data_IF_901550694957
#
_entry.id   IF_901550694957
#
_cell.length_a   1.000
_cell.length_b   1.000
_cell.length_c   1.000
_cell.angle_alpha   90.00
_cell.angle_beta   90.00
_cell.angle_gamma   90.00
#
_symmetry.space_group_name_H-M   'P 1'
#
loop_
_entity.id
_entity.type
_entity.pdbx_description
1 polymer ?
#
# COMPACT_ATOMS: atom_id res chain seq x y z
N UNK A 1 50.97 -18.76 -32.93
CA UNK A 1 51.62 -19.71 -31.81
C UNK A 1 51.01 -19.35 -30.47
N UNK A 2 50.42 -20.49 -29.98
CA UNK A 2 50.68 -21.83 -30.47
C UNK A 2 49.81 -22.71 -29.10
N UNK A 3 49.46 -23.91 -29.13
CA UNK A 3 48.57 -24.56 -28.75
C UNK A 3 49.39 -25.82 -27.62
N UNK A 4 48.77 -25.96 -26.54
CA UNK A 4 48.98 -26.88 -25.63
C UNK A 4 48.95 -26.49 -23.82
N UNK A 5 48.06 -27.86 -23.40
CA UNK A 5 47.42 -28.96 -23.12
C UNK A 5 48.22 -29.86 -23.00
N UNK A 6 48.17 -30.86 -21.92
CA UNK A 6 48.72 -32.35 -21.26
C UNK A 6 49.74 -31.91 -20.46
N UNK A 7 48.90 -31.96 -19.24
CA UNK A 7 48.95 -33.68 -18.31
C UNK A 7 50.27 -34.16 -18.23
N UNK A 8 51.00 -35.13 -16.90
CA UNK A 8 49.72 -36.02 -15.75
C UNK A 8 50.44 -36.78 -14.61
N UNK A 9 49.29 -37.42 -14.09
CA UNK A 9 50.33 -38.36 -13.23
C UNK A 9 50.55 -37.97 -11.59
N UNK A 10 50.03 -38.40 -10.24
CA UNK A 10 49.80 -39.78 -9.88
C UNK A 10 50.25 -39.78 -8.00
N UNK A 11 49.52 -40.22 -7.75
CA UNK A 11 47.80 -41.06 -8.04
C UNK A 11 48.12 -42.45 -6.69
N UNK A 12 47.57 -42.27 -5.63
CA UNK A 12 47.34 -43.37 -4.49
C UNK A 12 46.01 -42.97 -3.71
N UNK A 13 44.89 -43.63 -3.51
CA UNK A 13 43.96 -44.70 -2.47
C UNK A 13 44.39 -43.96 -0.91
N UNK A 14 43.67 -44.25 -0.08
CA UNK A 14 42.42 -45.56 0.53
C UNK A 14 41.01 -45.00 0.90
N UNK A 15 40.32 -46.15 1.09
CA UNK A 15 39.09 -46.01 1.76
C UNK A 15 38.58 -46.32 3.21
N UNK A 16 37.32 -46.00 3.75
CA UNK A 16 37.17 -46.61 4.94
C UNK A 16 37.69 -46.45 6.33
N UNK A 17 37.05 -46.23 7.24
CA UNK A 17 35.95 -47.18 7.64
C UNK A 17 35.74 -46.07 9.30
N UNK A 18 34.21 -46.24 9.76
CA UNK A 18 34.11 -46.68 11.00
C UNK A 18 32.56 -46.51 11.19
N UNK A 19 31.78 -47.55 11.28
CA UNK A 19 31.35 -47.71 12.61
C UNK A 19 29.86 -47.17 13.03
N UNK A 20 28.31 -47.67 12.95
CA UNK A 20 27.91 -48.68 13.49
C UNK A 20 27.58 -49.05 15.39
N UNK A 21 26.65 -48.65 15.51
CA UNK A 21 26.04 -48.91 16.88
C UNK A 21 24.52 -49.42 16.31
N UNK A 22 24.03 -50.42 16.13
CA UNK A 22 22.63 -50.88 15.75
C UNK A 22 21.90 -51.76 16.95
N UNK A 23 20.50 -51.80 16.56
CA UNK A 23 19.68 -52.40 17.68
C UNK A 23 18.08 -51.80 17.31
N UNK A 24 16.76 -52.68 16.89
CA UNK A 24 16.96 -54.07 16.67
C UNK A 24 15.39 -53.86 15.75
N UNK A 25 15.18 -54.34 14.50
CA UNK A 25 14.48 -55.22 13.71
C UNK A 25 12.97 -54.91 14.21
N UNK A 26 11.79 -54.63 13.36
CA UNK A 26 10.34 -55.22 13.19
C UNK A 26 9.35 -54.58 11.90
N UNK A 27 8.95 -55.90 11.15
CA UNK A 27 8.53 -55.21 9.81
C UNK A 27 7.01 -54.68 10.33
N UNK A 28 6.50 -54.21 8.98
CA UNK A 28 4.97 -53.19 9.04
C UNK A 28 4.25 -53.99 9.22
N UNK A 29 3.08 -53.72 10.24
CA UNK A 29 1.81 -54.88 10.18
C UNK A 29 0.89 -53.91 9.59
N UNK A 30 0.17 -54.24 8.86
CA UNK A 30 -1.59 -53.65 8.36
C UNK A 30 -2.12 -53.29 9.11
N UNK A 31 -3.13 -52.04 9.73
CA UNK A 31 -4.38 -52.41 10.54
C UNK A 31 -5.56 -51.32 9.79
N UNK A 32 -6.35 -51.71 9.45
CA UNK A 32 -7.22 -50.90 8.69
C UNK A 32 -8.35 -50.71 9.76
N UNK A 33 -9.47 -49.50 8.92
CA UNK A 33 -10.72 -48.99 9.61
C UNK A 33 -10.56 -48.07 10.71
N UNK A 34 -11.30 -47.00 10.54
CA UNK A 34 -12.69 -46.76 10.59
C UNK A 34 -13.13 -45.35 9.62
N UNK A 35 -14.09 -45.08 8.44
CA UNK A 35 -14.26 -44.24 8.23
C UNK A 35 -15.77 -43.77 9.06
N UNK A 36 -15.85 -42.84 9.87
CA UNK A 36 -16.96 -42.38 10.52
C UNK A 36 -17.33 -41.20 10.20
N UNK A 37 -18.76 -42.03 9.55
CA UNK A 37 -19.74 -40.48 8.64
C UNK A 37 -20.60 -39.96 9.53
N UNK A 38 -20.32 -38.79 9.81
CA UNK A 38 -20.96 -37.66 10.52
C UNK A 38 -21.52 -36.63 9.75
N UNK A 39 -23.38 -37.10 9.11
CA UNK A 39 -24.04 -36.31 8.69
C UNK A 39 -24.77 -35.40 9.73
N UNK A 40 -24.40 -34.03 9.63
CA UNK A 40 -24.90 -32.95 10.40
C UNK A 40 -25.85 -31.72 9.48
N UNK A 41 -26.89 -32.11 8.80
CA UNK A 41 -27.56 -31.40 8.07
C UNK A 41 -27.96 -30.37 9.26
N UNK A 42 -27.31 -29.05 8.93
CA UNK A 42 -28.00 -27.95 9.16
C UNK A 42 -28.16 -26.84 8.35
N UNK A 43 -29.10 -25.82 7.83
CA UNK A 43 -29.69 -25.40 6.57
C UNK A 43 -28.80 -24.50 6.92
N UNK A 44 -27.80 -23.51 7.28
CA UNK A 44 -26.87 -22.33 7.46
C UNK A 44 -26.59 -22.20 5.75
N UNK A 45 -25.83 -23.52 4.95
CA UNK A 45 -25.07 -23.73 4.16
C UNK A 45 -25.55 -22.62 2.84
N UNK A 46 -27.08 -22.92 2.87
CA UNK A 46 -27.01 -22.27 1.39
C UNK A 46 -27.78 -20.45 1.12
N UNK A 47 -27.91 -19.57 2.54
CA UNK A 47 -28.46 -18.51 2.84
C UNK A 47 -26.77 -17.68 2.50
N UNK A 48 -26.04 -18.30 3.16
CA UNK A 48 -24.70 -17.85 3.51
C UNK A 48 -23.92 -18.14 1.92
N UNK A 49 -24.26 -19.39 1.66
CA UNK A 49 -23.65 -19.45 -0.52
C UNK A 49 -24.72 -18.03 -1.42
N UNK A 50 -25.56 -18.18 -1.05
CA UNK A 50 -26.37 -17.65 -2.03
C UNK A 50 -26.18 -15.66 -1.96
N UNK A 51 -25.86 -15.21 -0.42
CA UNK A 51 -25.66 -13.70 -0.03
C UNK A 51 -24.22 -13.28 -0.38
N UNK A 52 -22.99 -14.28 0.16
CA UNK A 52 -21.77 -14.40 -0.72
C UNK A 52 -21.60 -14.17 -2.57
N UNK A 53 -22.60 -15.13 -3.07
CA UNK A 53 -22.45 -15.26 -4.40
C UNK A 53 -23.48 -13.88 -5.09
N UNK A 54 -24.24 -13.48 -4.40
CA UNK A 54 -25.39 -11.65 -5.05
C UNK A 54 -24.69 -10.98 -4.64
N UNK A 55 -23.57 -11.03 -3.14
CA UNK A 55 -22.12 -9.95 -3.04
C UNK A 55 -21.16 -9.86 -3.56
N UNK A 56 -20.56 -10.76 -4.13
CA UNK A 56 -19.50 -11.28 -5.48
C UNK A 56 -20.40 -10.56 -6.52
N UNK A 57 -21.89 -11.21 -6.91
CA UNK A 57 -22.25 -10.11 -8.22
C UNK A 57 -22.38 -8.88 -8.55
N UNK A 58 -22.66 -8.21 -6.91
CA UNK A 58 -22.66 -6.92 -6.73
C UNK A 58 -21.64 -6.12 -7.10
N UNK A 59 -20.86 -6.51 -6.11
CA UNK A 59 -19.08 -6.22 -6.21
C UNK A 59 -18.33 -6.04 -7.92
N UNK A 60 -18.41 -7.58 -8.43
CA UNK A 60 -17.89 -7.46 -10.04
C UNK A 60 -19.16 -6.93 -10.81
N UNK A 61 -20.21 -6.50 -10.20
CA UNK A 61 -20.94 -5.49 -11.51
C UNK A 61 -20.79 -3.96 -11.09
N UNK A 62 -20.44 -3.67 -9.85
CA UNK A 62 -19.56 -2.37 -9.13
C UNK A 62 -18.44 -2.23 -10.17
N UNK A 63 -17.26 -2.95 -9.68
CA UNK A 63 -15.98 -2.99 -10.99
C UNK A 63 -16.25 -3.13 -12.08
N UNK A 64 -16.69 -3.96 -12.72
CA UNK A 64 -17.66 -3.33 -14.12
C UNK A 64 -17.97 -2.53 -14.60
N UNK A 65 -18.54 -1.71 -14.07
CA UNK A 65 -19.18 -0.22 -14.21
C UNK A 65 -17.89 0.76 -13.63
N UNK A 66 -16.65 0.61 -12.56
CA UNK A 66 -16.08 1.48 -12.71
C UNK A 66 -14.91 0.98 -13.71
N UNK A 67 -14.59 -0.09 -14.23
CA UNK A 67 -13.46 -0.31 -14.60
C UNK A 67 -12.97 0.48 -16.30
N UNK A 68 -14.14 0.78 -16.57
CA UNK A 68 -13.95 2.28 -17.59
C UNK A 68 -13.31 3.42 -17.30
N UNK A 69 -12.87 3.67 -16.15
CA UNK A 69 -12.64 4.90 -15.83
C UNK A 69 -11.14 4.65 -15.15
N UNK A 70 -10.63 3.34 -15.07
CA UNK A 70 -9.02 3.02 -14.58
C UNK A 70 -8.03 3.27 -15.43
N UNK A 71 -8.82 3.33 -16.97
CA UNK A 71 -7.81 3.59 -17.90
C UNK A 71 -7.89 5.19 -17.58
N UNK A 72 -6.64 5.89 -17.20
CA UNK A 72 -6.01 7.26 -17.15
C UNK A 72 -6.33 8.04 -18.25
N UNK A 73 -6.18 7.46 -19.39
CA UNK A 73 -6.77 8.56 -20.95
C UNK A 73 -7.99 8.45 -21.32
N UNK A 74 -8.83 7.47 -20.43
CA UNK A 74 -10.24 8.58 -20.32
C UNK A 74 -10.96 8.74 -19.68
N UNK A 75 -9.92 9.49 -18.38
CA UNK A 75 -10.56 10.11 -17.46
C UNK A 75 -10.75 11.80 -17.97
N UNK A 76 -11.68 12.45 -18.11
CA UNK A 76 -11.80 13.67 -18.64
C UNK A 76 -12.22 15.12 -17.94
N UNK A 77 -12.64 15.03 -16.61
CA UNK A 77 -12.53 15.82 -15.23
C UNK A 77 -11.74 15.00 -14.33
N UNK A 78 -11.39 16.48 -12.98
CA UNK A 78 -10.49 15.57 -11.94
C UNK A 78 -11.85 14.79 -10.75
N UNK A 79 -13.19 14.59 -11.15
CA UNK A 79 -13.91 13.99 -10.17
C UNK A 79 -13.29 12.30 -10.79
N UNK A 80 -13.16 11.85 -11.90
CA UNK A 80 -12.81 10.88 -13.14
C UNK A 80 -11.36 10.19 -12.01
N UNK A 81 -10.27 11.03 -11.96
CA UNK A 81 -9.39 10.39 -11.33
C UNK A 81 -9.35 10.91 -10.00
N UNK A 82 -10.03 10.68 -9.21
CA UNK A 82 -10.73 10.91 -7.79
C UNK A 82 -10.95 9.35 -7.88
N UNK A 83 -12.53 9.01 -8.28
CA UNK A 83 -12.80 7.59 -8.17
C UNK A 83 -11.55 6.58 -8.53
N UNK A 84 -10.83 7.25 -9.70
CA UNK A 84 -10.02 5.59 -9.95
C UNK A 84 -9.13 5.33 -9.27
N UNK A 85 -8.98 6.80 -8.65
CA UNK A 85 -7.47 6.98 -7.19
C UNK A 85 -8.19 6.08 -6.38
N UNK A 86 -9.45 6.75 -6.01
CA UNK A 86 -10.13 5.84 -4.53
C UNK A 86 -10.37 4.13 -4.88
N UNK A 87 -11.21 3.86 -5.66
CA UNK A 87 -11.06 2.24 -6.52
C UNK A 87 -9.63 1.75 -6.25
N UNK A 88 -8.71 2.30 -6.30
CA UNK A 88 -7.28 1.29 -7.37
C UNK A 88 -6.41 1.36 -5.77
N UNK A 89 -6.05 0.28 -5.12
CA UNK A 89 -5.27 -0.24 -4.03
C UNK A 89 -4.01 0.28 -4.27
N UNK A 90 -3.54 0.32 -5.33
CA UNK A 90 -2.31 1.06 -6.04
C UNK A 90 -2.51 2.14 -6.72
N UNK A 91 -1.74 3.31 -6.80
CA UNK A 91 -1.93 4.17 -7.81
C UNK A 91 -0.39 4.46 -8.50
N UNK A 92 -0.48 4.22 -9.93
CA UNK A 92 0.80 4.87 -10.70
C UNK A 92 0.78 6.03 -10.88
N UNK A 93 1.97 6.50 -10.95
CA UNK A 93 2.79 7.59 -11.58
C UNK A 93 1.49 8.45 -12.71
N UNK A 94 1.17 7.81 -13.60
CA UNK A 94 0.49 8.86 -14.95
C UNK A 94 -0.87 9.06 -13.76
N UNK A 95 -1.48 8.20 -12.21
CA UNK A 95 -2.49 9.37 -12.12
C UNK A 95 -2.43 10.13 -11.23
N UNK A 96 -1.45 10.29 -10.99
CA UNK A 96 -0.63 11.45 -10.40
C UNK A 96 -0.31 12.69 -11.37
N UNK A 97 0.37 11.96 -12.18
CA UNK A 97 0.52 13.45 -13.40
C UNK A 97 -0.81 13.87 -14.21
N UNK A 98 -1.66 12.73 -14.31
CA UNK A 98 -2.77 13.84 -14.60
C UNK A 98 -3.79 14.60 -13.85
N UNK A 99 -3.53 14.15 -12.52
CA UNK A 99 -4.60 14.86 -11.43
C UNK A 99 -3.57 16.51 -10.94
N UNK A 100 -2.30 16.53 -11.48
CA UNK A 100 -1.53 17.71 -11.36
C UNK A 100 -2.00 18.51 -12.59
N UNK A 101 -2.07 17.92 -14.22
CA UNK A 101 -2.19 18.31 -15.01
C UNK A 101 -3.70 18.99 -15.04
N UNK A 102 -5.06 18.46 -14.92
CA UNK A 102 -6.18 18.91 -14.50
C UNK A 102 -6.73 19.36 -13.46
N UNK A 103 -5.82 19.89 -12.63
CA UNK A 103 -5.84 20.83 -11.03
C UNK A 103 -4.61 22.40 -11.77
N UNK A 104 -4.09 21.74 -12.69
CA UNK A 104 -3.45 22.98 -13.06
C UNK A 104 -4.04 23.91 -14.52
N UNK A 105 -5.33 23.46 -14.55
CA UNK A 105 -5.91 24.22 -15.94
C UNK A 105 -6.94 24.89 -15.37
N UNK A 106 -7.04 25.79 -15.99
CA UNK A 106 -7.75 27.38 -14.99
C UNK A 106 -9.21 26.90 -15.06
N UNK A 107 -9.34 26.49 -16.19
CA UNK A 107 -10.96 25.34 -16.23
C UNK A 107 -11.70 24.89 -14.92
N UNK A 108 -10.86 24.34 -14.61
CA UNK A 108 -10.90 23.43 -13.13
C UNK A 108 -11.13 24.05 -12.34
N UNK A 109 -12.38 23.86 -11.82
CA UNK A 109 -13.10 24.42 -10.31
C UNK A 109 -12.55 24.07 -8.75
N UNK A 110 -11.56 23.80 -8.97
CA UNK A 110 -10.35 23.17 -8.01
C UNK A 110 -11.04 23.88 -6.57
N UNK A 111 -11.73 25.35 -6.32
CA UNK A 111 -12.35 25.80 -4.84
C UNK A 111 -14.02 24.77 -4.58
N UNK A 112 -14.00 23.66 -5.12
CA UNK A 112 -15.39 23.48 -5.37
C UNK A 112 -15.20 21.88 -4.67
N UNK A 113 -13.68 21.59 -4.86
CA UNK A 113 -13.41 20.20 -4.11
C UNK A 113 -13.95 20.13 -2.61
N UNK A 114 -14.44 19.11 -2.24
CA UNK A 114 -14.40 18.65 -0.49
C UNK A 114 -13.69 17.81 0.12
N UNK A 115 -13.55 18.21 1.21
CA UNK A 115 -12.10 18.01 1.86
C UNK A 115 -11.46 16.52 1.91
N UNK A 116 -12.91 15.82 1.75
CA UNK A 116 -12.70 14.30 1.76
C UNK A 116 -12.11 14.02 0.04
N UNK A 117 -12.43 14.79 -1.07
CA UNK A 117 -11.96 14.50 -2.11
C UNK A 117 -10.28 15.16 -2.33
N UNK A 118 -9.85 16.16 -1.37
CA UNK A 118 -8.72 16.19 -1.68
C UNK A 118 -7.65 15.55 -0.67
N UNK A 119 -8.57 15.23 0.54
CA UNK A 119 -7.78 13.83 1.01
C UNK A 119 -7.69 12.80 0.06
N UNK A 120 -8.65 12.41 -0.78
CA UNK A 120 -7.96 10.89 -1.70
C UNK A 120 -6.70 11.36 -2.46
N UNK A 121 -6.46 12.64 -2.96
CA UNK A 121 -6.06 13.49 -3.72
C UNK A 121 -4.47 13.66 -3.36
N UNK A 122 -4.34 13.69 -1.99
CA UNK A 122 -2.95 14.12 -1.05
C UNK A 122 -2.57 12.41 -0.57
N UNK A 123 -3.46 11.01 0.05
CA UNK A 123 -3.41 10.30 -0.13
C UNK A 123 -2.48 9.45 -1.08
N UNK A 124 -3.06 9.25 -2.29
CA UNK A 124 -2.46 8.65 -3.71
C UNK A 124 -1.15 9.30 -3.77
N UNK A 125 -0.54 10.54 -2.83
CA UNK A 125 0.82 10.59 -3.00
C UNK A 125 1.90 10.21 -1.76
N UNK A 126 1.55 9.40 -0.99
CA UNK A 126 1.87 8.98 0.37
C UNK A 126 2.15 7.39 -0.58
N UNK A 127 2.46 6.46 0.82
CA UNK A 127 2.70 4.53 0.29
C UNK A 127 1.83 4.10 -0.78
N UNK A 128 0.83 4.92 -1.66
CA UNK A 128 0.02 3.90 -2.61
C UNK A 128 0.57 3.93 -3.51
N UNK A 129 1.49 4.77 -4.11
CA UNK A 129 2.58 4.88 -4.85
C UNK A 129 3.86 4.36 -5.06
N UNK A 130 3.76 3.07 -4.83
CA UNK A 130 4.94 2.28 -4.53
C UNK A 130 6.06 2.50 -5.59
N UNK A 131 5.26 2.45 -6.95
CA UNK A 131 6.41 2.56 -7.98
C UNK A 131 7.89 3.41 -8.07
N UNK A 132 7.11 5.09 -7.26
CA UNK A 132 8.25 6.09 -6.49
C UNK A 132 8.88 5.83 -5.70
N UNK A 133 9.91 6.39 -5.57
CA UNK A 133 10.44 6.38 -4.05
C UNK A 133 10.29 7.53 -3.40
N UNK A 134 10.08 7.40 -1.84
CA UNK A 134 9.99 8.05 -0.92
C UNK A 134 9.86 10.11 -1.14
N UNK A 135 11.16 10.41 -1.85
CA UNK A 135 11.52 11.78 -2.33
C UNK A 135 10.89 12.19 -3.53
N UNK A 136 10.72 11.27 -4.44
CA UNK A 136 9.50 11.40 -5.55
C UNK A 136 8.36 11.73 -5.50
N UNK A 137 7.74 10.82 -4.38
CA UNK A 137 6.44 10.70 -3.92
C UNK A 137 6.66 12.62 -2.92
N UNK A 138 7.43 13.03 -2.25
CA UNK A 138 7.41 14.02 -1.58
C UNK A 138 7.26 14.99 -2.70
N UNK A 139 7.92 15.27 -3.94
CA UNK A 139 7.47 15.88 -4.65
C UNK A 139 6.22 16.71 -5.72
N UNK A 140 5.79 15.15 -5.41
CA UNK A 140 4.01 15.44 -6.26
C UNK A 140 3.65 15.80 -5.08
N UNK A 141 3.52 15.45 -3.81
CA UNK A 141 3.02 15.98 -2.71
C UNK A 141 3.28 17.63 -2.81
N UNK A 142 4.34 17.94 -2.91
CA UNK A 142 4.94 19.70 -2.69
C UNK A 142 3.92 20.12 -4.60
N UNK A 143 3.94 19.51 -5.09
CA UNK A 143 3.41 20.40 -6.22
C UNK A 143 2.01 20.28 -6.30
N UNK A 144 1.30 19.43 -5.76
CA UNK A 144 -0.21 19.30 -5.14
C UNK A 144 -0.75 20.05 -4.15
N UNK A 145 0.39 20.38 -3.51
CA UNK A 145 -0.43 21.69 -2.66
C UNK A 145 0.16 22.77 -2.92
N UNK A 146 1.16 23.32 -3.75
CA UNK A 146 1.33 24.55 -4.30
C UNK A 146 0.29 24.89 -5.45
N UNK A 147 -0.29 24.08 -6.27
CA UNK A 147 -1.35 23.82 -7.17
C UNK A 147 -3.27 24.71 -5.88
N UNK A 148 -2.94 23.48 -4.82
CA UNK A 148 -4.12 24.15 -3.76
C UNK A 148 -3.99 25.64 -3.17
N UNK A 149 -2.70 25.84 -2.76
CA UNK A 149 -2.71 27.02 -2.70
C UNK A 149 -2.48 28.30 -3.17
N UNK A 150 -2.09 28.45 -4.72
CA UNK A 150 -2.36 29.30 -5.41
C UNK A 150 -3.84 29.17 -5.72
N UNK A 151 -4.52 28.29 -6.09
CA UNK A 151 -6.06 28.25 -6.38
C UNK A 151 -6.81 29.15 -5.25
N UNK A 152 -6.15 28.89 -3.43
CA UNK A 152 -6.85 29.33 -2.84
C UNK A 152 -7.53 28.78 -2.05
N UNK A 153 -7.39 27.06 -2.14
CA UNK A 153 -8.01 26.22 -1.47
C UNK A 153 -7.20 26.11 -0.39
N UNK A 154 -8.08 25.88 1.20
CA UNK A 154 -7.72 25.60 2.59
C UNK A 154 -7.93 24.24 2.78
N UNK A 155 -7.04 23.57 3.49
CA UNK A 155 -6.93 22.34 3.63
C UNK A 155 -7.50 22.23 5.16
N UNK A 156 -9.20 21.34 5.06
CA UNK A 156 -9.80 20.87 6.60
C UNK A 156 -8.81 19.91 7.09
N UNK A 157 -9.80 19.47 8.66
CA UNK A 157 -9.12 18.42 9.17
C UNK A 157 -8.86 17.44 8.83
N UNK A 158 -9.56 16.79 7.62
CA UNK A 158 -9.22 15.44 6.94
C UNK A 158 -8.45 15.34 5.86
N UNK A 159 -8.11 17.03 5.36
CA UNK A 159 -7.00 16.65 4.40
C UNK A 159 -5.52 17.07 4.99
N UNK A 160 -5.44 17.91 6.16
CA UNK A 160 -4.56 17.99 6.52
C UNK A 160 -3.94 16.73 7.50
N UNK A 161 -4.93 16.14 8.40
CA UNK A 161 -4.16 14.41 8.58
C UNK A 161 -3.71 13.88 7.42
N UNK A 162 -4.45 13.56 6.52
CA UNK A 162 -4.45 13.17 5.20
C UNK A 162 -2.51 12.81 4.81
N UNK A 163 -2.15 14.89 4.98
CA UNK A 163 -0.87 15.54 4.77
C UNK A 163 -0.08 15.16 5.44
N UNK A 164 -0.18 14.69 6.82
CA UNK A 164 0.40 13.80 7.91
C UNK A 164 0.86 12.78 7.64
N UNK A 165 -0.17 12.05 7.30
CA UNK A 165 0.06 10.81 6.99
C UNK A 165 1.19 10.19 5.62
N UNK A 166 1.04 11.27 4.62
CA UNK A 166 1.84 10.94 3.70
C UNK A 166 3.30 11.68 3.54
N UNK A 167 2.81 12.85 4.89
CA UNK A 167 4.83 13.12 5.05
C UNK A 167 5.42 11.98 5.67
N UNK A 168 4.43 10.87 6.91
CA UNK A 168 4.99 10.13 7.48
C UNK A 168 5.26 8.61 6.17
N UNK A 169 4.77 8.62 5.35
CA UNK A 169 5.23 7.46 3.98
C UNK A 169 5.93 7.84 3.37
N UNK A 170 6.34 9.56 3.18
CA UNK A 170 7.30 10.02 2.69
C UNK A 170 8.64 10.58 3.10
N UNK A 171 8.92 9.60 4.51
CA UNK A 171 9.85 10.32 5.59
C UNK A 171 10.11 11.17 5.51
N UNK A 172 9.18 12.69 5.74
CA UNK A 172 9.92 14.05 5.70
C UNK A 172 9.89 14.33 6.97
N UNK A 173 10.49 15.25 7.56
CA UNK A 173 11.02 15.99 8.47
C UNK A 173 10.04 16.54 9.26
N UNK A 174 9.13 16.44 9.80
CA UNK A 174 7.90 16.94 10.47
C UNK A 174 8.45 17.80 11.64
N UNK A 175 8.20 18.95 11.75
CA UNK A 175 8.50 20.01 13.06
C UNK A 175 7.19 19.64 14.11
N UNK A 176 6.52 19.19 15.02
CA UNK A 176 5.25 18.46 15.79
C UNK A 176 4.89 20.05 16.14
N UNK A 177 5.60 20.62 16.50
CA UNK A 177 5.30 22.14 17.32
C UNK A 177 4.87 22.96 16.50
N UNK A 178 5.26 23.21 15.13
CA UNK A 178 5.26 24.22 14.47
C UNK A 178 3.86 23.45 13.32
N UNK A 179 3.69 22.24 13.47
CA UNK A 179 2.41 21.88 12.88
C UNK A 179 1.32 22.18 13.43
N UNK A 180 1.13 22.18 14.89
CA UNK A 180 0.28 22.57 15.75
C UNK A 180 0.20 23.57 15.94
N UNK A 181 1.14 24.95 15.67
CA UNK A 181 0.50 26.35 15.57
C UNK A 181 0.22 26.47 14.12
N UNK A 182 0.22 25.70 13.02
CA UNK A 182 -0.34 26.10 11.90
C UNK A 182 -1.79 25.89 12.03
N UNK A 183 -1.55 24.35 12.63
CA UNK A 183 -3.36 24.18 13.12
C UNK A 183 -4.39 25.44 13.70
N UNK A 184 -3.76 25.32 14.71
CA UNK A 184 -4.45 26.61 15.73
C UNK A 184 -4.28 28.08 14.43
N UNK A 185 -3.54 28.51 13.72
CA UNK A 185 -3.39 29.45 12.84
C UNK A 185 -4.54 29.34 12.32
N UNK A 186 -5.00 28.22 11.32
CA UNK A 186 -5.91 28.12 10.24
C UNK A 186 -7.20 27.68 11.02
N UNK A 187 -7.32 27.94 12.07
CA UNK A 187 -8.73 28.01 12.73
C UNK A 187 -9.41 26.12 12.57
N UNK A 188 -7.83 25.44 12.88
CA UNK A 188 -8.01 23.74 13.04
C UNK A 188 -8.21 23.41 14.26
N UNK A 189 -9.04 22.67 14.46
CA UNK A 189 -9.01 21.78 16.34
C UNK A 189 -8.38 20.16 15.97
N UNK A 190 -7.09 20.10 16.27
CA UNK A 190 -6.44 18.61 16.01
C UNK A 190 -7.45 17.53 16.84
N UNK A 191 -7.94 16.44 16.23
CA UNK A 191 -8.27 14.89 16.35
C UNK A 191 -7.88 13.84 16.83
N UNK A 192 -8.23 13.10 17.43
CA UNK A 192 -7.65 11.74 17.81
C UNK A 192 -6.74 11.44 16.45
N UNK A 193 -6.99 11.16 15.31
CA UNK A 193 -6.28 11.39 14.32
C UNK A 193 -5.03 11.77 13.87
N UNK A 194 -4.91 13.34 14.25
CA UNK A 194 -4.13 14.53 14.39
C UNK A 194 -3.09 13.51 15.51
N UNK A 195 -3.28 13.80 16.46
CA UNK A 195 -2.96 12.99 17.82
C UNK A 195 -2.19 11.96 17.33
N UNK A 196 -2.42 10.61 17.04
CA UNK A 196 -1.84 9.19 16.30
C UNK A 196 -1.02 9.67 15.92
N UNK A 197 -0.98 10.51 14.46
CA UNK A 197 0.26 10.76 13.34
C UNK A 197 1.38 11.44 14.16
N UNK A 198 0.68 12.96 14.91
CA UNK A 198 1.92 13.11 15.40
C UNK A 198 2.94 12.32 16.96
N UNK A 199 1.90 11.45 17.37
CA UNK A 199 2.81 10.24 17.98
C UNK A 199 3.78 9.58 16.91
N UNK A 200 3.38 8.66 16.11
CA UNK A 200 4.17 8.06 14.97
C UNK A 200 5.03 9.01 14.30
N UNK A 201 5.41 10.13 14.74
CA UNK A 201 6.56 11.13 13.73
C UNK A 201 7.55 11.20 15.18
N UNK A 202 6.84 11.46 16.77
CA UNK A 202 7.86 11.27 17.39
C UNK A 202 8.47 10.47 17.65
N UNK A 203 7.52 8.69 17.84
CA UNK A 203 8.23 7.38 17.96
C UNK A 203 9.52 7.51 17.07
N UNK A 204 9.39 7.91 15.73
CA UNK A 204 10.56 7.46 14.56
C UNK A 204 11.70 8.52 15.28
N UNK A 205 11.58 9.41 15.61
CA UNK A 205 12.71 10.80 16.02
C UNK A 205 13.29 10.09 17.28
N UNK A 206 12.47 9.13 18.07
CA UNK A 206 13.30 8.99 19.05
C UNK A 206 13.99 7.29 18.62
N UNK A 207 13.36 6.86 17.75
CA UNK A 207 14.48 5.46 17.18
C UNK A 207 15.81 5.52 16.99
N UNK A 208 15.94 6.84 16.30
CA UNK A 208 16.90 6.94 15.78
C UNK A 208 18.28 6.90 16.95
N UNK A 209 18.22 7.22 17.86
CA UNK A 209 19.14 6.89 19.29
C UNK A 209 18.94 5.63 19.83
N UNK A 210 18.33 4.39 19.64
CA UNK A 210 17.88 3.54 20.56
C UNK A 210 18.89 2.47 19.35
N UNK A 211 19.43 2.66 17.99
CA UNK A 211 20.03 1.78 17.51
C UNK A 211 21.56 1.61 17.14
N UNK A 212 21.92 3.21 17.94
CA UNK A 212 23.40 3.44 17.88
C UNK A 212 24.30 2.94 18.78
#
# INVERSE_FOLDING_TARGET
>A
LCRKRITESIGKRTTSTNQDIAKTVGPPILITNSLGSYDSKWPLDSLDKSQHTQMSYLGLSLLKKHVKHFQVDQQKNIYDVIDSIEWNYVVTEAHLEKALHILNDPKCSVKKLMDSEITILISATGCRCQMLSAAQRNEYTIRLLNILKIRGVMLGITARNALLAVQIDNQVDVDVVKTLKQFESDGLVPDAQTYGQLSRIYARKADLKGIL
#
